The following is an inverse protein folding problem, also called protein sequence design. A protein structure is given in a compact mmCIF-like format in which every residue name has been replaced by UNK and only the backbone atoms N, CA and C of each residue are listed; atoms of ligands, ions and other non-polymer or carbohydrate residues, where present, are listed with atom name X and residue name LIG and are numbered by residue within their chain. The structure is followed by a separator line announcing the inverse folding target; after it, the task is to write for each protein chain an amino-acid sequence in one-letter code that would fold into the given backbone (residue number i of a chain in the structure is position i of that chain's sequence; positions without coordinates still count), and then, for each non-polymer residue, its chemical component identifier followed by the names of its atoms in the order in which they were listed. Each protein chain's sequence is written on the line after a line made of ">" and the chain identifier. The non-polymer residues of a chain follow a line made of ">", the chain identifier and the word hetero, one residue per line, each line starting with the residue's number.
data_IF_863816959195
#
_entry.id   IF_863816959195
#
_cell.length_a   1.000
_cell.length_b   1.000
_cell.length_c   1.000
_cell.angle_alpha   90.00
_cell.angle_beta   90.00
_cell.angle_gamma   90.00
#
_symmetry.space_group_name_H-M   'P 1'
#
loop_
_entity.id
_entity.type
_entity.pdbx_description
1 polymer ?
#
# COMPACT_ATOMS: atom_id res chain seq x y z
N UNK A 1 -16.58 5.91 2.29
CA UNK A 1 -16.92 5.61 0.74
C UNK A 1 -17.12 3.74 0.42
N UNK A 2 -17.69 3.07 0.31
CA UNK A 2 -17.38 1.76 -0.36
C UNK A 2 -16.74 2.03 -2.56
N UNK A 3 -15.91 1.91 -1.80
CA UNK A 3 -14.93 1.96 -3.48
C UNK A 3 -15.78 1.00 -4.72
N UNK A 4 -16.23 1.31 -5.25
CA UNK A 4 -16.27 0.50 -6.81
C UNK A 4 -15.59 -0.55 -7.08
N UNK A 5 -15.94 -1.72 -6.69
CA UNK A 5 -14.66 -2.51 -7.33
C UNK A 5 -14.61 -2.76 -8.86
N UNK A 6 -13.43 -2.07 -9.54
CA UNK A 6 -13.58 -1.77 -10.98
C UNK A 6 -14.34 -3.18 -11.59
N UNK A 7 -13.35 -4.10 -11.25
CA UNK A 7 -13.38 -5.44 -12.49
C UNK A 7 -13.64 -6.85 -11.28
N UNK A 8 -14.42 -7.20 -10.59
CA UNK A 8 -14.94 -8.09 -9.61
C UNK A 8 -13.28 -8.72 -9.13
N UNK A 9 -12.75 -8.11 -8.60
CA UNK A 9 -11.20 -8.18 -8.36
C UNK A 9 -11.30 -8.30 -6.83
N UNK A 10 -10.37 -9.85 -6.10
CA UNK A 10 -10.58 -10.14 -4.62
C UNK A 10 -10.02 -8.87 -4.40
N UNK A 11 -10.79 -8.45 -3.37
CA UNK A 11 -10.55 -7.47 -2.17
C UNK A 11 -8.76 -7.61 -1.31
N UNK A 12 -8.22 -7.72 -0.72
CA UNK A 12 -7.51 -8.23 0.22
C UNK A 12 -7.48 -7.13 1.46
N UNK A 13 -8.21 -7.30 2.35
CA UNK A 13 -8.54 -6.60 3.89
C UNK A 13 -6.93 -6.26 4.18
N UNK A 14 -6.95 -5.76 4.69
CA UNK A 14 -5.44 -4.87 5.37
C UNK A 14 -5.45 -5.12 6.49
N UNK A 15 -6.44 -4.12 6.93
CA UNK A 15 -7.37 -3.88 8.35
C UNK A 15 -8.63 -3.88 8.31
N UNK A 16 -9.30 -3.90 9.43
CA UNK A 16 -10.87 -3.53 9.30
C UNK A 16 -11.09 -2.26 8.55
N UNK A 17 -11.67 -1.98 7.27
CA UNK A 17 -11.79 -1.09 6.83
C UNK A 17 -10.66 0.11 5.67
N UNK A 18 -9.78 -1.19 5.61
CA UNK A 18 -8.88 -1.12 4.64
C UNK A 18 -8.76 -1.59 3.80
N UNK A 19 -8.69 -1.97 2.38
CA UNK A 19 -8.68 -2.80 1.83
C UNK A 19 -8.31 -2.45 0.29
N UNK A 20 -7.12 -2.86 -0.73
CA UNK A 20 -7.16 -3.24 -1.88
C UNK A 20 -7.30 -4.66 -2.81
N UNK A 21 -7.26 -3.92 -4.48
CA UNK A 21 -7.37 -5.22 -4.90
C UNK A 21 -6.02 -6.12 -4.76
N UNK A 22 -6.31 -7.32 -4.96
CA UNK A 22 -5.20 -8.47 -5.09
C UNK A 22 -4.22 -7.89 -6.16
N UNK A 23 -4.86 -7.42 -7.11
CA UNK A 23 -3.28 -7.52 -8.41
C UNK A 23 -2.50 -6.16 -7.71
N UNK A 24 -2.98 -5.27 -6.64
CA UNK A 24 -1.65 -4.34 -5.80
C UNK A 24 -1.09 -5.41 -4.90
N UNK A 25 -0.56 -6.43 -4.87
CA UNK A 25 -0.40 -6.88 -4.08
C UNK A 25 1.25 -6.93 -4.45
N UNK A 26 1.89 -7.42 -5.47
CA UNK A 26 2.98 -7.57 -6.15
C UNK A 26 3.66 -5.98 -5.90
N UNK A 27 3.05 -4.80 -5.46
CA UNK A 27 3.89 -4.02 -5.10
C UNK A 27 4.03 -3.25 -4.05
N UNK A 28 3.08 -3.77 -3.22
CA UNK A 28 2.71 -3.83 -1.68
C UNK A 28 3.55 -4.97 -1.15
N UNK A 29 3.52 -5.93 -1.83
CA UNK A 29 4.71 -7.17 -0.99
C UNK A 29 6.00 -6.63 -0.66
N UNK A 30 6.94 -6.16 -1.98
CA UNK A 30 7.88 -5.35 -2.29
C UNK A 30 8.41 -4.15 -1.77
N UNK A 31 7.33 -3.74 -0.85
CA UNK A 31 7.35 -2.43 0.13
C UNK A 31 6.87 -2.34 0.88
N UNK A 32 7.31 -1.38 2.26
CA UNK A 32 6.99 -1.40 3.28
C UNK A 32 6.05 -0.69 3.88
N UNK A 33 4.84 -1.21 4.62
CA UNK A 33 4.25 0.13 4.78
C UNK A 33 4.46 1.49 5.66
N UNK A 34 3.67 2.21 5.76
CA UNK A 34 4.40 3.16 6.08
C UNK A 34 2.92 4.37 7.17
N UNK A 35 3.58 5.19 7.78
CA UNK A 35 2.78 6.49 7.99
C UNK A 35 1.36 5.89 8.78
N UNK A 36 0.37 6.54 8.41
CA UNK A 36 -0.97 6.64 8.77
C UNK A 36 -2.01 4.78 8.41
N UNK A 37 -1.07 4.32 7.37
CA UNK A 37 -1.86 2.85 7.01
C UNK A 37 -0.89 1.71 7.97
N UNK A 38 0.24 2.38 8.08
CA UNK A 38 1.29 1.20 9.03
C UNK A 38 0.48 1.59 10.75
N UNK A 39 0.07 2.62 10.76
CA UNK A 39 -1.03 2.41 11.68
C UNK A 39 -2.10 2.25 12.23
N UNK A 40 -2.89 2.13 11.13
CA UNK A 40 -3.94 1.26 10.75
C UNK A 40 -4.16 -0.20 10.81
N UNK A 41 -2.57 -0.70 10.14
CA UNK A 41 -2.37 -2.20 10.05
C UNK A 41 -1.80 -2.44 11.71
N UNK A 42 -1.22 -1.82 12.23
CA UNK A 42 -1.05 -2.30 13.53
C UNK A 42 -1.89 -2.30 14.78
N UNK A 43 -3.07 -1.15 14.04
CA UNK A 43 -4.21 -1.13 15.00
C UNK A 43 -5.32 -2.27 15.06
N UNK A 44 -5.44 -2.85 13.98
CA UNK A 44 -6.28 -3.84 13.29
C UNK A 44 -7.55 -3.50 12.43
N UNK A 45 -7.86 -1.75 12.51
CA UNK A 45 -9.34 -1.24 12.03
C UNK A 45 -8.30 0.18 11.73
N UNK A 46 -9.20 0.67 10.63
CA UNK A 46 -8.89 1.69 9.77
C UNK A 46 -9.67 2.93 10.87
N UNK A 47 -10.51 2.82 11.33
CA UNK A 47 -11.28 3.69 12.29
C UNK A 47 -10.47 4.14 13.50
N UNK A 48 -9.17 3.60 14.14
CA UNK A 48 -8.61 4.25 14.79
C UNK A 48 -7.94 4.96 14.79
N UNK A 49 -7.68 5.42 13.42
CA UNK A 49 -6.85 6.45 12.82
C UNK A 49 -7.45 7.54 12.55
N UNK A 50 -7.01 8.83 13.00
CA UNK A 50 -7.73 10.06 12.71
C UNK A 50 -7.61 10.79 11.61
N UNK A 51 -6.80 10.68 11.17
CA UNK A 51 -6.46 10.65 9.57
C UNK A 51 -6.23 9.45 8.91
N UNK A 52 -6.74 9.32 7.87
CA UNK A 52 -5.74 8.44 6.61
C UNK A 52 -6.23 8.72 5.58
N UNK A 53 -5.38 9.15 4.85
CA UNK A 53 -4.95 9.46 3.27
C UNK A 53 -6.10 8.28 2.19
N UNK A 54 -6.33 8.74 1.24
CA UNK A 54 -7.26 7.88 0.39
C UNK A 54 -6.27 6.97 -0.16
N UNK A 55 -5.39 6.82 -0.18
CA UNK A 55 -4.45 5.68 -0.75
C UNK A 55 -3.42 5.22 0.19
N UNK A 56 -2.78 3.92 0.13
CA UNK A 56 -1.77 3.19 0.82
C UNK A 56 -0.93 4.23 0.99
N UNK A 57 0.18 4.17 2.68
CA UNK A 57 1.26 4.90 2.57
C UNK A 57 2.26 3.95 2.47
N UNK A 58 3.29 3.50 1.22
CA UNK A 58 4.40 2.97 1.35
C UNK A 58 5.82 3.65 0.93
N UNK A 59 6.77 2.97 1.51
CA UNK A 59 8.02 3.10 0.83
C UNK A 59 8.84 1.77 0.00
N UNK A 60 9.80 2.19 -0.30
CA UNK A 60 10.86 0.62 -0.93
C UNK A 60 11.82 1.55 -1.04
N UNK A 61 12.92 0.44 -1.03
CA UNK A 61 14.32 0.47 -1.89
C UNK A 61 14.71 0.03 -3.01
N UNK A 62 13.52 -0.59 -3.37
CA UNK A 62 13.50 -1.24 -4.76
C UNK A 62 12.41 -0.89 -5.52
N UNK A 63 12.70 0.94 -6.39
CA UNK A 63 12.03 1.28 -7.16
C UNK A 63 11.74 1.15 -7.96
N UNK A 64 12.55 0.77 -8.97
CA UNK A 64 12.48 0.16 -9.78
C UNK A 64 11.32 -1.43 -10.37
N UNK A 65 11.66 -2.08 -9.26
CA UNK A 65 11.17 -3.71 -9.40
C UNK A 65 9.59 -3.05 -8.82
N UNK A 66 9.36 -2.49 -8.21
CA UNK A 66 7.81 -2.08 -7.75
C UNK A 66 7.56 -1.54 -8.89
N UNK A 67 8.15 -0.78 -9.61
CA UNK A 67 7.63 0.15 -10.79
C UNK A 67 7.62 -1.42 -12.07
N UNK A 68 7.95 -2.23 -12.14
CA UNK A 68 8.22 -3.51 -13.25
C UNK A 68 6.82 -4.07 -12.39
N UNK A 69 6.59 -4.33 -11.23
CA UNK A 69 5.26 -4.68 -11.35
C UNK A 69 3.98 -4.27 -11.08
N UNK A 70 4.19 -3.12 -11.12
CA UNK A 70 3.05 -2.07 -11.46
C UNK A 70 2.71 -1.89 -13.11
N UNK A 71 3.96 -1.80 -13.61
CA UNK A 71 3.11 -2.10 -15.15
C UNK A 71 2.72 -3.70 -15.54
N UNK A 72 3.38 -4.73 -14.89
CA UNK A 72 2.92 -5.75 -15.24
C UNK A 72 1.49 -6.05 -14.98
N UNK A 73 0.66 -5.01 -14.24
CA UNK A 73 -0.77 -5.17 -13.95
C UNK A 73 -1.24 -4.24 -14.47
N UNK A 74 -0.79 -3.56 -15.52
CA UNK A 74 -1.30 -2.44 -16.38
C UNK A 74 -1.73 -1.18 -14.95
N UNK A 75 -1.44 -0.93 -13.92
CA UNK A 75 -1.48 0.17 -13.33
C UNK A 75 -0.96 1.26 -13.77
N UNK A 76 -1.51 2.56 -13.68
CA UNK A 76 -1.05 3.85 -14.27
C UNK A 76 0.15 4.37 -12.87
N UNK A 77 0.79 4.82 -13.48
CA UNK A 77 1.76 5.03 -12.45
C UNK A 77 2.30 6.79 -12.75
N UNK A 78 2.17 7.72 -11.68
CA UNK A 78 2.71 8.89 -11.77
C UNK A 78 3.75 9.31 -11.00
N UNK A 79 4.73 10.05 -11.23
CA UNK A 79 5.69 10.49 -11.01
C UNK A 79 6.05 11.84 -10.45
N UNK A 80 5.62 12.07 -8.87
CA UNK A 80 6.24 13.11 -8.54
C UNK A 80 6.95 13.47 -7.81
N UNK A 81 7.85 14.91 -7.62
CA UNK A 81 8.92 15.02 -7.02
C UNK A 81 8.94 14.37 -5.65
N UNK A 82 8.47 13.96 -4.87
CA UNK A 82 8.58 13.64 -3.60
C UNK A 82 8.09 11.52 -3.20
N UNK A 83 7.29 11.45 -4.50
CA UNK A 83 6.39 10.12 -4.31
C UNK A 83 6.17 9.83 -5.73
N UNK A 84 6.20 8.26 -5.52
CA UNK A 84 5.30 7.73 -7.00
C UNK A 84 4.22 7.53 -6.85
N UNK A 85 3.10 7.68 -7.16
CA UNK A 85 1.72 7.00 -7.56
C UNK A 85 1.59 5.72 -8.24
N UNK A 86 0.59 5.17 -7.49
CA UNK A 86 0.49 3.63 -8.66
C UNK A 86 -1.17 3.96 -8.39
N UNK A 87 -1.97 3.40 -9.62
CA UNK A 87 -3.28 3.43 -9.33
C UNK A 87 -3.87 2.59 -10.46
N UNK A 88 -4.82 2.61 -10.38
CA UNK A 88 -6.20 1.82 -11.50
C UNK A 88 -7.37 2.81 -11.47
N UNK A 89 -7.47 3.95 -10.89
CA UNK A 89 -8.24 4.98 -10.86
C UNK A 89 -9.45 4.96 -10.16
N UNK A 90 -9.15 4.10 -9.37
CA UNK A 90 -10.08 3.83 -8.21
C UNK A 90 -9.24 3.87 -6.31
N UNK A 91 -8.42 2.34 -7.04
CA UNK A 91 -7.57 2.18 -5.56
C UNK A 91 -5.93 2.70 -6.22
N UNK A 92 -4.98 3.56 -4.96
CA UNK A 92 -4.33 4.36 -5.18
C UNK A 92 -3.09 3.80 -4.18
N UNK A 93 -2.08 3.57 -4.27
CA UNK A 93 -1.23 3.53 -3.37
C UNK A 93 0.19 4.55 -3.52
N UNK A 94 0.68 5.02 -3.03
CA UNK A 94 2.11 6.24 -2.86
C UNK A 94 2.86 5.53 -2.25
N UNK A 95 4.03 5.24 -3.38
CA UNK A 95 5.55 5.24 -2.61
C UNK A 95 6.34 6.40 -2.01
N UNK A 96 6.52 6.87 -1.12
CA UNK A 96 7.23 7.90 -0.48
C UNK A 96 8.45 7.77 -0.47
N UNK A 97 9.38 8.67 -1.59
CA UNK A 97 10.59 8.32 -2.25
C UNK A 97 11.69 9.00 -0.61
N UNK A 98 11.28 9.62 0.16
CA UNK A 98 12.06 10.31 1.58
C UNK A 98 11.91 9.22 2.54
N UNK A 99 11.15 8.53 2.72
CA UNK A 99 10.94 7.43 3.77
C UNK A 99 11.89 6.39 3.42
N UNK A 100 12.89 6.04 3.08
CA UNK A 100 13.67 5.09 2.75
C UNK A 100 14.15 4.50 3.82
N UNK A 101 14.67 5.24 4.99
CA UNK A 101 15.32 4.68 6.38
C UNK A 101 14.16 4.43 7.21
N UNK A 102 13.73 3.27 7.30
CA UNK A 102 13.10 2.75 8.41
C UNK A 102 13.93 1.97 9.38
N UNK A 103 13.98 1.83 10.64
CA UNK A 103 14.82 1.13 11.37
C UNK A 103 13.97 0.12 12.10
N UNK A 104 13.25 -0.10 11.93
CA UNK A 104 11.85 -0.89 12.69
C UNK A 104 10.90 -1.28 12.12
N UNK A 105 10.64 -2.64 11.35
CA UNK A 105 9.91 -3.20 10.43
C UNK A 105 9.10 -4.79 11.28
N UNK A 106 7.87 -4.59 11.42
CA UNK A 106 7.19 -6.12 11.39
C UNK A 106 6.57 -6.75 10.05
N UNK A 107 6.29 -8.10 10.37
CA UNK A 107 5.83 -8.58 9.19
C UNK A 107 4.42 -9.14 9.90
N UNK A 108 3.18 -8.71 8.84
CA UNK A 108 2.36 -9.14 9.08
C UNK A 108 1.67 -10.21 8.10
N UNK A 109 1.31 -11.26 8.33
CA UNK A 109 0.29 -12.06 7.80
C UNK A 109 -0.86 -11.56 7.35
N UNK A 110 -1.43 -11.77 6.04
CA UNK A 110 -2.80 -11.40 5.41
C UNK A 110 -3.00 -12.40 4.49
N UNK A 111 -4.06 -13.01 4.17
CA UNK A 111 -3.87 -14.14 3.65
C UNK A 111 -2.73 -14.88 3.49
N UNK A 112 -2.60 -15.30 2.21
CA UNK A 112 -0.98 -15.59 1.93
C UNK A 112 -0.09 -14.36 1.21
N UNK A 113 -0.05 -13.55 1.57
CA UNK A 113 0.76 -12.33 1.51
C UNK A 113 1.72 -12.02 3.25
N UNK A 114 3.20 -11.91 2.74
CA UNK A 114 3.60 -11.45 4.19
C UNK A 114 3.98 -9.61 3.89
N UNK A 115 3.26 -8.81 4.56
CA UNK A 115 3.11 -7.68 4.49
C UNK A 115 4.17 -6.81 5.19
N UNK A 116 5.33 -6.24 5.19
CA UNK A 116 6.50 -5.55 6.03
C UNK A 116 5.84 -4.17 6.11
N UNK A 117 5.61 -3.87 7.76
CA UNK A 117 4.93 -2.44 8.37
C UNK A 117 5.63 -1.70 8.96
N UNK A 118 6.43 -0.61 8.92
CA UNK A 118 7.00 0.00 9.63
C UNK A 118 6.43 0.32 11.03
N UNK A 119 7.00 -0.06 12.45
CA UNK A 119 6.59 0.45 13.45
C UNK A 119 7.10 1.71 14.28
N UNK A 120 7.18 2.65 13.13
CA UNK A 120 8.04 4.33 13.60
C UNK A 120 6.79 5.09 14.28
#
# INVERSE_FOLDING_TARGET
>A
MRKVNPVNAKLIELARGLAIPEYFMPVVSRSIVVGHSAKALIAGELLRVDYHPEYLELTTQDIEGVIEAAKSKGLRIYRGRKHITISDGVYKVRIFLFKQNISKTITIKIDSYNIRVSTQ
#
